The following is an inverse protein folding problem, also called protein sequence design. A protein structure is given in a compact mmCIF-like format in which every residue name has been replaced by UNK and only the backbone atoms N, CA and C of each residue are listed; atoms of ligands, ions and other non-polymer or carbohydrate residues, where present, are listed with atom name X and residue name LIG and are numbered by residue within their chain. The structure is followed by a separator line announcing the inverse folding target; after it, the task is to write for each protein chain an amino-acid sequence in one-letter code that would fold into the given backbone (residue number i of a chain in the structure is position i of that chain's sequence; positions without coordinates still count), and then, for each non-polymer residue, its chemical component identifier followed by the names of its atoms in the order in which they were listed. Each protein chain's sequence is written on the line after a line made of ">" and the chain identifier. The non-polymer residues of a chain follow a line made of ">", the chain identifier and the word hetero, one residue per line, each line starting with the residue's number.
data_IF_371030162738
#
_entry.id   IF_371030162738
#
_cell.length_a   1.000
_cell.length_b   1.000
_cell.length_c   1.000
_cell.angle_alpha   90.00
_cell.angle_beta   90.00
_cell.angle_gamma   90.00
#
_symmetry.space_group_name_H-M   'P 1'
#
loop_
_entity.id
_entity.type
_entity.pdbx_description
1 polymer ?
#
# COMPACT_ATOMS: atom_id res chain seq x y z
N UNK A 1 19.21 -13.09 -59.88
CA UNK A 1 19.76 -13.18 -58.44
C UNK A 1 19.48 -11.29 -58.05
N UNK A 2 18.65 -11.00 -57.12
CA UNK A 2 18.68 -9.70 -57.18
C UNK A 2 17.26 -9.23 -56.16
N UNK A 3 16.64 -10.27 -56.20
CA UNK A 3 14.43 -9.72 -55.43
C UNK A 3 14.61 -10.10 -54.09
N UNK A 4 16.06 -10.80 -53.75
CA UNK A 4 15.41 -11.59 -52.59
C UNK A 4 15.83 -10.90 -50.95
N UNK A 5 16.97 -9.74 -51.39
CA UNK A 5 17.31 -9.02 -50.39
C UNK A 5 16.71 -7.60 -49.70
N UNK A 6 15.57 -7.46 -51.02
CA UNK A 6 14.47 -5.90 -50.47
C UNK A 6 13.72 -6.07 -49.36
N UNK A 7 12.96 -7.32 -49.41
CA UNK A 7 11.87 -8.06 -48.20
C UNK A 7 12.44 -7.97 -46.74
N UNK A 8 13.86 -8.68 -46.68
CA UNK A 8 14.01 -8.50 -45.58
C UNK A 8 14.41 -7.51 -44.72
N UNK A 9 14.54 -6.47 -45.50
CA UNK A 9 14.78 -5.11 -45.04
C UNK A 9 13.30 -4.35 -44.35
N UNK A 10 12.10 -4.16 -44.97
CA UNK A 10 10.69 -4.11 -44.48
C UNK A 10 10.32 -4.57 -43.50
N UNK A 11 10.59 -5.45 -43.06
CA UNK A 11 10.58 -6.26 -41.51
C UNK A 11 10.78 -6.03 -40.64
N UNK A 12 12.02 -5.88 -40.75
CA UNK A 12 12.85 -4.71 -39.66
C UNK A 12 12.59 -3.46 -38.87
N UNK A 13 11.76 -2.46 -39.56
CA UNK A 13 11.04 -1.14 -39.53
C UNK A 13 10.48 -1.27 -38.55
N UNK A 14 9.64 -2.29 -39.00
CA UNK A 14 7.95 -2.37 -38.01
C UNK A 14 8.27 -3.18 -36.77
N UNK A 15 10.07 -3.23 -36.26
CA UNK A 15 9.52 -3.60 -34.79
C UNK A 15 10.23 -3.04 -33.97
N UNK A 16 10.50 -1.87 -34.35
CA UNK A 16 10.88 -0.76 -33.33
C UNK A 16 10.17 0.21 -32.79
N UNK A 17 8.77 -0.14 -33.53
CA UNK A 17 7.96 0.91 -32.93
C UNK A 17 7.05 0.10 -31.68
N UNK A 18 6.99 -0.97 -31.74
CA UNK A 18 6.87 -1.69 -30.09
C UNK A 18 7.32 -1.27 -28.83
N UNK A 19 8.40 -0.19 -29.12
CA UNK A 19 9.74 0.15 -28.04
C UNK A 19 9.19 1.51 -27.26
N UNK A 20 7.87 1.58 -27.02
CA UNK A 20 7.68 2.28 -25.70
C UNK A 20 6.42 2.34 -24.86
N UNK A 21 7.04 0.94 -24.27
CA UNK A 21 6.13 0.19 -23.24
C UNK A 21 6.50 1.33 -22.18
N UNK A 22 5.75 2.96 -22.48
CA UNK A 22 6.09 3.01 -21.06
C UNK A 22 4.97 2.79 -19.94
N UNK A 23 5.68 1.98 -19.13
CA UNK A 23 4.82 1.54 -18.10
C UNK A 23 4.21 2.71 -17.38
N UNK A 24 3.31 3.07 -18.07
CA UNK A 24 2.35 4.41 -17.44
C UNK A 24 2.00 3.22 -16.56
N UNK A 25 1.76 3.33 -15.30
CA UNK A 25 1.35 2.44 -14.12
C UNK A 25 0.22 3.25 -14.70
N UNK A 26 -0.97 2.82 -15.07
CA UNK A 26 -2.25 3.33 -14.93
C UNK A 26 -3.04 2.43 -13.63
N UNK A 27 -1.98 3.29 -12.46
CA UNK A 27 -3.48 2.95 -11.67
C UNK A 27 -4.34 3.42 -11.83
N UNK A 28 -5.51 2.83 -12.32
CA UNK A 28 -6.85 2.96 -11.89
C UNK A 28 -6.90 4.12 -10.80
N UNK A 29 -7.51 5.18 -10.92
CA UNK A 29 -7.57 6.54 -9.70
C UNK A 29 -8.45 5.23 -8.78
N UNK A 30 -8.61 4.39 -8.60
CA UNK A 30 -9.84 3.55 -7.80
C UNK A 30 -8.78 2.70 -6.94
N UNK A 31 -7.62 2.48 -7.78
CA UNK A 31 -6.54 1.06 -7.06
C UNK A 31 -5.95 2.01 -5.68
N UNK A 32 -5.88 3.11 -5.19
CA UNK A 32 -5.01 3.73 -4.28
C UNK A 32 -6.23 4.08 -2.97
N UNK A 33 -7.20 4.41 -3.87
CA UNK A 33 -8.24 4.17 -2.59
C UNK A 33 -8.75 2.81 -2.31
N UNK A 34 -8.99 2.08 -3.26
CA UNK A 34 -9.37 0.38 -2.66
C UNK A 34 -8.37 0.26 -1.84
N UNK A 35 -6.91 0.55 -1.83
CA UNK A 35 -6.22 0.18 -0.83
C UNK A 35 -6.20 0.64 0.49
N UNK A 36 -6.19 1.86 0.42
CA UNK A 36 -6.72 2.82 1.34
C UNK A 36 -7.62 2.51 2.38
N UNK A 37 -8.86 1.98 1.78
CA UNK A 37 -10.04 1.27 2.08
C UNK A 37 -9.82 0.01 2.89
N UNK A 38 -8.82 -0.99 1.75
CA UNK A 38 -8.23 -2.26 2.55
C UNK A 38 -7.77 -2.15 3.95
N UNK A 39 -6.40 -1.60 3.64
CA UNK A 39 -5.75 -0.75 5.23
C UNK A 39 -6.54 -0.47 5.96
N UNK A 40 -7.59 0.28 6.01
CA UNK A 40 -8.19 0.86 7.40
C UNK A 40 -9.46 -0.20 7.68
N UNK A 41 -10.09 -1.22 6.76
CA UNK A 41 -10.34 -2.23 7.42
C UNK A 41 -9.46 -3.56 8.09
N UNK A 42 -8.09 -3.40 7.56
CA UNK A 42 -6.82 -4.15 8.46
C UNK A 42 -6.66 -3.65 10.06
N UNK A 43 -6.66 -2.22 9.87
CA UNK A 43 -6.48 -1.58 11.07
C UNK A 43 -7.88 -2.30 12.35
N UNK A 44 -8.76 -1.53 11.76
CA UNK A 44 -9.99 -1.95 12.46
C UNK A 44 -9.93 -3.53 12.75
N UNK A 45 -9.79 -4.66 12.05
CA UNK A 45 -9.43 -5.62 12.67
C UNK A 45 -8.72 -6.34 13.52
N UNK A 46 -7.35 -5.51 13.17
CA UNK A 46 -6.43 -5.75 14.64
C UNK A 46 -7.00 -5.08 16.31
N UNK A 47 -7.45 -4.04 15.61
CA UNK A 47 -8.43 -3.12 16.93
C UNK A 47 -9.30 -3.89 17.77
N UNK A 48 -10.40 -4.74 16.87
CA UNK A 48 -11.33 -5.70 17.33
C UNK A 48 -10.21 -6.76 17.83
N UNK A 49 -9.39 -7.16 17.59
CA UNK A 49 -8.61 -8.41 18.12
C UNK A 49 -7.67 -8.44 19.35
N UNK A 50 -7.35 -6.53 19.29
CA UNK A 50 -6.70 -6.48 20.78
C UNK A 50 -7.87 -6.39 21.45
N UNK A 51 -9.01 -6.11 21.25
CA UNK A 51 -10.10 -5.43 22.70
C UNK A 51 -10.45 -7.05 23.21
N UNK A 52 -10.36 -7.64 22.68
CA UNK A 52 -9.88 -9.68 23.12
C UNK A 52 -10.01 -9.13 24.68
N UNK A 53 -9.94 -10.17 25.85
CA UNK A 53 -9.31 -10.20 26.77
C UNK A 53 -8.33 -10.60 26.94
N UNK A 54 -8.24 -11.73 26.30
CA UNK A 54 -7.65 -13.29 26.75
C UNK A 54 -5.75 -13.13 25.77
N UNK A 55 -5.77 -12.19 25.12
CA UNK A 55 -4.09 -11.85 24.14
C UNK A 55 -3.12 -11.77 24.85
N UNK A 56 -2.40 -12.61 25.38
CA UNK A 56 -0.81 -12.43 26.01
C UNK A 56 -0.34 -11.18 25.53
N UNK A 57 1.25 -10.74 26.69
CA UNK A 57 1.52 -9.41 26.72
C UNK A 57 2.81 -9.74 25.12
N UNK A 58 3.16 -10.91 24.53
CA UNK A 58 3.78 -11.18 23.65
C UNK A 58 2.83 -11.07 22.28
N UNK A 59 1.38 -11.24 22.26
CA UNK A 59 0.37 -10.92 21.27
C UNK A 59 0.15 -9.66 21.24
N UNK A 60 -0.09 -8.71 22.66
CA UNK A 60 -0.05 -7.18 22.43
C UNK A 60 0.93 -6.47 21.85
N UNK A 61 2.34 -7.01 21.98
CA UNK A 61 3.53 -6.01 21.29
C UNK A 61 3.23 -6.85 19.88
N UNK A 62 3.06 -8.14 19.33
CA UNK A 62 3.29 -8.13 18.12
C UNK A 62 1.64 -7.71 16.90
N UNK A 63 0.62 -7.37 17.74
CA UNK A 63 -0.69 -6.80 17.22
C UNK A 63 -0.09 -4.79 16.96
N UNK A 64 0.48 -4.66 17.82
CA UNK A 64 1.06 -3.14 18.28
C UNK A 64 1.84 -3.27 17.34
N UNK A 65 3.12 -3.99 16.60
CA UNK A 65 3.74 -3.85 15.71
C UNK A 65 3.10 -3.73 14.03
N UNK A 66 2.28 -4.40 14.05
CA UNK A 66 1.74 -4.56 12.67
C UNK A 66 0.36 -3.73 12.63
N UNK A 67 0.09 -2.98 13.50
CA UNK A 67 -0.52 -2.26 13.46
C UNK A 67 -0.35 -0.29 13.46
N UNK A 68 1.07 -0.79 13.86
CA UNK A 68 2.15 0.23 13.04
C UNK A 68 2.59 0.59 11.55
N UNK A 69 3.12 -0.84 11.71
CA UNK A 69 3.48 -1.08 10.27
C UNK A 69 2.22 -0.64 9.05
N UNK A 70 0.71 -1.13 9.18
CA UNK A 70 -0.31 -0.85 8.71
C UNK A 70 -0.48 0.47 8.68
N UNK A 71 -0.47 1.40 9.52
CA UNK A 71 -0.77 2.89 9.46
C UNK A 71 0.58 3.50 8.55
N UNK A 72 1.51 3.36 8.78
CA UNK A 72 2.72 3.94 8.14
C UNK A 72 2.53 3.58 6.83
N UNK A 73 1.88 2.92 6.25
CA UNK A 73 1.75 2.41 4.80
C UNK A 73 0.86 3.02 4.55
N UNK A 74 -0.60 3.18 5.34
CA UNK A 74 -1.91 4.28 4.96
C UNK A 74 -1.18 5.33 4.70
N UNK A 75 -0.45 6.04 6.01
CA UNK A 75 -0.11 7.72 5.45
C UNK A 75 1.16 7.54 3.73
N UNK A 76 1.79 6.69 4.04
CA UNK A 76 2.91 6.64 2.80
C UNK A 76 1.90 6.66 1.37
N UNK A 77 0.66 6.24 1.68
CA UNK A 77 -0.23 6.08 0.33
C UNK A 77 -1.20 7.73 0.42
N UNK A 78 -1.45 8.06 1.72
CA UNK A 78 -1.88 9.64 1.80
C UNK A 78 -1.19 11.03 1.28
N UNK A 79 0.20 10.24 1.30
CA UNK A 79 1.23 11.41 0.76
C UNK A 79 1.60 11.27 -0.53
N UNK A 80 1.04 10.25 -1.25
CA UNK A 80 1.52 10.68 -2.85
C UNK A 80 -0.08 10.97 -2.90
N UNK A 81 -0.84 11.53 -2.35
CA UNK A 81 -1.96 11.90 -2.79
C UNK A 81 -2.60 13.30 -1.71
N UNK A 82 -1.42 14.47 -2.74
CA UNK A 82 -1.56 15.95 -1.33
C UNK A 82 -2.64 16.23 -1.79
N UNK A 83 -2.99 16.44 -2.72
CA UNK A 83 -4.55 17.10 -3.51
C UNK A 83 -5.68 16.72 -2.59
N UNK A 84 -5.93 15.63 -2.22
CA UNK A 84 -6.79 15.16 -1.63
C UNK A 84 -6.93 15.70 -0.13
N UNK A 85 -7.75 16.34 0.18
CA UNK A 85 -7.98 16.63 1.41
C UNK A 85 -8.54 16.12 2.01
N UNK A 86 -9.55 15.05 2.07
CA UNK A 86 -10.26 13.56 2.68
C UNK A 86 -9.12 12.57 3.22
N UNK A 87 -7.99 12.62 3.13
CA UNK A 87 -7.03 11.61 3.49
C UNK A 87 -6.27 12.03 4.58
N UNK A 88 -6.12 13.21 4.58
CA UNK A 88 -4.70 13.49 6.16
C UNK A 88 -5.88 12.86 7.15
N UNK A 89 -7.37 12.72 7.57
CA UNK A 89 -7.73 12.28 8.86
C UNK A 89 -7.49 11.26 8.65
N UNK A 90 -7.44 9.73 7.73
CA UNK A 90 -7.46 8.97 8.02
C UNK A 90 -5.93 8.52 8.00
N UNK A 91 -4.81 9.43 7.89
CA UNK A 91 -3.47 9.13 8.00
C UNK A 91 -3.39 8.99 9.92
N UNK A 92 -3.88 10.70 9.79
CA UNK A 92 -4.08 10.44 11.99
C UNK A 92 -4.90 9.73 12.41
N UNK A 93 -5.92 9.28 11.76
CA UNK A 93 -6.55 7.84 12.71
C UNK A 93 -5.80 6.55 12.74
N UNK A 94 -4.79 6.43 11.70
CA UNK A 94 -3.91 5.22 11.77
C UNK A 94 -2.78 5.38 13.06
N UNK A 95 -2.52 6.67 12.28
CA UNK A 95 -1.27 6.94 13.56
C UNK A 95 -1.98 6.49 15.35
N UNK A 96 -3.11 7.51 15.26
CA UNK A 96 -3.72 7.07 16.62
C UNK A 96 -3.82 5.98 17.15
N UNK A 97 -4.30 4.70 16.30
CA UNK A 97 -4.33 3.33 16.38
C UNK A 97 -2.89 2.49 17.09
N UNK A 98 -1.66 2.68 15.72
CA UNK A 98 -0.41 2.92 16.44
C UNK A 98 0.00 3.07 17.95
N UNK A 99 -0.31 4.11 18.02
CA UNK A 99 0.01 4.88 19.68
C UNK A 99 -0.83 4.50 20.52
N UNK A 100 -2.12 4.14 20.30
CA UNK A 100 -2.78 3.04 21.38
C UNK A 100 -2.18 1.43 21.48
N UNK A 101 -1.88 1.34 20.79
CA UNK A 101 -1.53 -0.39 20.34
C UNK A 101 0.10 -0.10 20.85
N UNK A 102 0.65 1.07 20.88
CA UNK A 102 2.18 0.54 21.12
C UNK A 102 1.98 0.67 22.64
N UNK A 103 1.42 1.60 23.29
CA UNK A 103 0.31 2.12 24.65
C UNK A 103 -0.08 0.67 25.62
N UNK A 104 -1.00 -0.15 24.59
CA UNK A 104 -1.08 -1.87 25.06
C UNK A 104 0.46 -2.62 25.50
N UNK A 105 0.60 -2.46 24.30
CA UNK A 105 2.51 -3.31 24.43
C UNK A 105 3.26 -2.75 26.03
N UNK A 106 3.81 -1.61 25.78
CA UNK A 106 4.15 -0.64 27.30
C UNK A 106 3.81 -0.90 28.27
N UNK A 107 2.34 -1.25 28.49
CA UNK A 107 1.69 -1.89 29.76
C UNK A 107 1.90 -3.10 30.33
N UNK A 108 2.62 -3.84 29.16
CA UNK A 108 2.82 -5.16 29.70
C UNK A 108 3.92 -5.35 30.80
N UNK A 109 4.85 -4.41 31.03
CA UNK A 109 6.26 -3.83 31.85
C UNK A 109 7.69 -4.61 31.00
N UNK A 110 8.50 -4.67 31.50
CA UNK A 110 9.62 -5.60 30.92
C UNK A 110 9.48 -6.95 31.26
#
# INVERSE_FOLDING_TARGET
>A
MRASLALSRMLLACAVLAGCAKNVDARVAGSDDAAIDALSLRLEELRTRDAGNDATCADRCALGRSTCELAEEQCALVERHPDRTDLPPRCAQAQEQCAGARNACARCGP
#
